data_IF_657888082354
#
_entry.id   IF_657888082354
#
_cell.length_a   1.000
_cell.length_b   1.000
_cell.length_c   1.000
_cell.angle_alpha   90.00
_cell.angle_beta   90.00
_cell.angle_gamma   90.00
#
_symmetry.space_group_name_H-M   'P 1'
#
loop_
_entity.id
_entity.type
_entity.pdbx_description
1 polymer ?
#
# COMPACT_ATOMS: atom_id res chain seq x y z
N UNK A 1 -14.47 -7.30 -16.03
CA UNK A 1 -14.14 -6.87 -15.03
C UNK A 1 -12.17 -6.78 -15.45
N UNK A 2 -11.70 -5.09 -15.37
CA UNK A 2 -9.89 -5.05 -15.35
C UNK A 2 -9.81 -5.63 -14.19
N UNK A 3 -8.02 -5.99 -13.96
CA UNK A 3 -7.46 -6.27 -12.87
C UNK A 3 -7.58 -5.05 -11.76
N UNK A 4 -7.89 -3.66 -12.35
CA UNK A 4 -7.82 -2.79 -11.57
C UNK A 4 -9.23 -2.77 -10.84
N UNK A 5 -10.19 -2.98 -11.58
CA UNK A 5 -11.22 -3.17 -10.94
C UNK A 5 -11.49 -4.14 -9.67
N UNK A 6 -11.05 -5.61 -10.48
CA UNK A 6 -10.91 -6.86 -9.21
C UNK A 6 -10.21 -5.70 -7.92
N UNK A 7 -9.21 -5.19 -7.82
CA UNK A 7 -8.49 -5.47 -6.71
C UNK A 7 -9.12 -3.99 -6.21
N UNK A 8 -9.28 -3.07 -6.82
CA UNK A 8 -10.32 -2.00 -5.87
C UNK A 8 -11.52 -2.78 -5.19
N UNK A 9 -12.33 -3.65 -5.66
CA UNK A 9 -12.96 -4.42 -5.30
C UNK A 9 -12.81 -5.11 -3.87
N UNK A 10 -11.92 -5.94 -4.18
CA UNK A 10 -11.38 -6.95 -3.26
C UNK A 10 -10.62 -5.62 -1.81
N UNK A 11 -10.06 -4.66 -2.14
CA UNK A 11 -9.74 -3.81 -1.05
C UNK A 11 -11.19 -2.81 -0.25
N UNK A 12 -11.73 -2.45 -1.16
CA UNK A 12 -13.56 -2.27 -0.57
C UNK A 12 -13.96 -3.50 0.09
N UNK A 13 -13.84 -4.30 -0.12
CA UNK A 13 -14.40 -5.52 1.07
C UNK A 13 -13.99 -5.81 1.89
N UNK A 14 -12.52 -5.03 2.30
CA UNK A 14 -11.28 -5.08 3.17
C UNK A 14 -11.47 -3.70 4.30
N UNK A 15 -11.94 -2.96 3.51
CA UNK A 15 -11.74 -1.45 4.36
C UNK A 15 -13.21 -0.74 3.11
N UNK A 16 -14.48 -0.67 3.50
CA UNK A 16 -15.16 -0.10 3.29
C UNK A 16 -14.95 1.53 3.24
N UNK A 17 -14.54 1.96 3.92
CA UNK A 17 -14.38 4.06 4.46
C UNK A 17 -13.21 4.13 3.21
N UNK A 18 -12.28 2.97 2.50
CA UNK A 18 -11.38 3.42 1.56
C UNK A 18 -12.00 4.11 0.28
N UNK A 19 -13.66 4.03 -0.04
CA UNK A 19 -14.18 4.40 -0.53
C UNK A 19 -14.36 6.17 -0.74
N UNK A 20 -13.79 6.37 0.30
CA UNK A 20 -13.95 8.18 0.99
C UNK A 20 -13.28 9.09 -0.13
N UNK A 21 -12.06 7.94 0.56
CA UNK A 21 -10.65 8.14 0.10
C UNK A 21 -10.29 8.21 -1.98
N UNK A 22 -10.75 6.94 -2.18
CA UNK A 22 -11.03 6.77 -3.52
C UNK A 22 -11.74 8.06 -4.71
N UNK A 23 -13.02 8.70 -3.74
CA UNK A 23 -13.96 9.30 -4.25
C UNK A 23 -12.95 10.65 -4.22
N UNK A 24 -12.35 10.99 -3.56
CA UNK A 24 -11.68 12.15 -3.41
C UNK A 24 -10.27 12.71 -4.32
N UNK A 25 -9.66 11.32 -4.54
CA UNK A 25 -7.97 11.32 -4.85
C UNK A 25 -8.58 10.68 -6.53
N UNK A 26 -9.54 9.72 -6.63
CA UNK A 26 -9.13 9.22 -8.18
C UNK A 26 -9.56 10.06 -9.48
N UNK A 27 -9.83 11.41 -9.38
CA UNK A 27 -9.50 11.98 -10.52
C UNK A 27 -7.90 12.19 -11.22
N UNK A 28 -7.01 11.86 -9.68
CA UNK A 28 -5.56 12.31 -10.69
C UNK A 28 -5.07 10.88 -11.18
N UNK A 29 -5.80 9.59 -11.23
CA UNK A 29 -5.72 8.40 -11.57
C UNK A 29 -6.73 7.56 -12.81
N UNK A 30 -7.47 8.61 -12.91
CA UNK A 30 -8.38 8.23 -13.79
C UNK A 30 -8.81 8.74 -15.19
N UNK A 31 -8.21 8.02 -16.38
CA UNK A 31 -8.70 8.53 -17.27
C UNK A 31 -9.89 9.85 -17.83
N UNK A 32 -10.22 10.37 -19.06
CA UNK A 32 -10.89 11.36 -19.34
C UNK A 32 -12.45 10.18 -19.93
N UNK A 33 -11.79 8.72 -19.91
CA UNK A 33 -13.07 7.93 -19.97
C UNK A 33 -13.18 6.80 -18.79
N UNK A 34 -12.82 7.65 -17.78
CA UNK A 34 -13.17 6.47 -16.79
C UNK A 34 -12.37 5.54 -15.84
N UNK A 35 -11.36 4.67 -16.87
CA UNK A 35 -10.26 4.02 -16.91
C UNK A 35 -9.24 4.59 -15.75
N UNK A 36 -9.07 3.47 -14.81
CA UNK A 36 -7.76 3.82 -13.80
C UNK A 36 -6.74 2.52 -14.44
N UNK A 37 -5.89 2.87 -13.23
CA UNK A 37 -4.78 1.49 -13.80
C UNK A 37 -4.75 0.65 -11.99
N UNK A 38 -3.74 -0.52 -11.97
CA UNK A 38 -3.85 -0.91 -10.46
C UNK A 38 -3.18 0.37 -9.52
N UNK A 39 -2.13 0.85 -10.51
CA UNK A 39 -1.01 1.78 -9.75
C UNK A 39 -1.99 2.81 -8.95
N UNK A 40 -2.91 3.01 -9.72
CA UNK A 40 -3.53 4.39 -9.57
C UNK A 40 -4.45 3.81 -8.17
N UNK A 41 -5.37 2.60 -8.02
CA UNK A 41 -5.67 2.35 -6.75
C UNK A 41 -5.00 1.95 -5.39
N UNK A 42 -3.70 1.34 -5.42
CA UNK A 42 -2.69 1.16 -4.61
C UNK A 42 -1.71 2.74 -4.19
N UNK A 43 -1.62 3.86 -5.40
CA UNK A 43 -1.46 4.79 -4.94
C UNK A 43 -2.14 5.56 -3.92
N UNK A 44 -3.53 5.68 -4.46
CA UNK A 44 -4.84 6.57 -3.66
C UNK A 44 -4.97 5.26 -1.93
N UNK A 45 -5.07 3.92 -2.07
CA UNK A 45 -4.87 3.55 -1.52
C UNK A 45 -3.77 3.82 0.42
N UNK A 46 -2.59 3.71 -0.40
CA UNK A 46 -1.54 3.73 0.27
C UNK A 46 -1.73 5.07 0.89
N UNK A 47 -2.43 6.60 0.61
CA UNK A 47 -2.70 7.39 1.51
C UNK A 47 -3.37 6.81 2.38
N UNK A 48 -4.71 6.69 2.19
CA UNK A 48 -5.67 6.18 2.95
C UNK A 48 -5.23 5.41 4.62
N UNK A 49 -4.13 4.42 4.09
CA UNK A 49 -3.52 3.72 5.11
C UNK A 49 -2.70 4.54 5.98
N UNK A 50 -1.67 5.17 4.67
CA UNK A 50 -0.51 6.15 5.51
C UNK A 50 -1.36 7.44 6.73
N UNK A 51 -2.73 7.39 6.32
CA UNK A 51 -3.24 8.75 7.39
C UNK A 51 -3.77 7.75 8.66
N UNK A 52 -4.29 6.34 8.53
CA UNK A 52 -4.41 5.81 9.63
C UNK A 52 -3.01 5.36 10.48
N UNK A 53 -2.44 4.76 9.30
CA UNK A 53 -0.60 5.01 10.61
C UNK A 53 -0.53 5.70 11.08
N UNK A 54 -0.76 7.08 10.63
CA UNK A 54 0.33 8.50 11.55
C UNK A 54 -1.01 8.56 12.68
N UNK A 55 -1.96 8.04 12.81
CA UNK A 55 -2.57 8.19 14.18
C UNK A 55 -2.81 7.31 15.41
N UNK A 56 -1.52 6.21 14.69
CA UNK A 56 -1.62 5.21 15.96
C UNK A 56 -1.37 3.95 15.57
N UNK A 57 -0.93 2.88 16.64
CA UNK A 57 -1.07 1.07 16.19
C UNK A 57 -2.77 1.16 15.34
N UNK A 58 -2.80 0.48 14.35
CA UNK A 58 -3.72 0.08 14.19
C UNK A 58 -4.02 -1.21 13.88
N UNK A 59 -4.11 -2.63 14.70
CA UNK A 59 -4.58 -3.70 14.38
C UNK A 59 -5.33 -4.34 13.20
N UNK A 60 -6.62 -3.58 13.01
CA UNK A 60 -7.50 -4.47 11.86
C UNK A 60 -6.45 -3.87 10.72
N UNK A 61 -5.49 -3.17 10.59
CA UNK A 61 -5.00 -3.39 9.09
C UNK A 61 -4.20 -4.74 8.91
N UNK A 62 -3.97 -5.55 9.85
CA UNK A 62 -3.49 -6.91 9.68
C UNK A 62 -4.06 -7.33 8.67
N UNK A 63 -5.21 -7.70 8.33
CA UNK A 63 -5.92 -8.09 7.50
C UNK A 63 -5.70 -7.88 5.85
N UNK A 64 -5.46 -6.78 6.02
CA UNK A 64 -5.21 -5.55 4.96
C UNK A 64 -3.52 -5.65 4.25
N UNK A 65 -2.69 -6.25 5.02
CA UNK A 65 -1.11 -6.01 4.95
C UNK A 65 -1.01 -7.42 4.38
N UNK A 66 -1.89 -8.74 5.31
CA UNK A 66 -2.13 -10.04 4.46
C UNK A 66 -2.97 -9.79 3.31
N UNK A 67 -3.37 -9.34 3.24
CA UNK A 67 -3.75 -9.37 1.18
C UNK A 67 -2.65 -8.50 0.14
N UNK A 68 -2.29 -7.43 0.95
CA UNK A 68 -1.10 -6.61 0.24
C UNK A 68 0.28 -8.14 0.09
N UNK A 69 0.70 -8.74 1.03
CA UNK A 69 1.42 -10.01 1.01
C UNK A 69 0.58 -11.12 0.33
N UNK A 70 0.23 -11.31 -0.04
CA UNK A 70 -0.47 -12.44 -0.81
C UNK A 70 -0.63 -11.99 -2.54
N UNK A 71 -0.56 -10.48 -2.55
CA UNK A 71 -0.51 -10.41 -4.04
C UNK A 71 1.09 -9.81 -4.56
N UNK A 72 1.68 -10.16 -3.71
CA UNK A 72 3.55 -9.91 -3.53
C UNK A 72 3.99 -11.52 -4.25
N UNK A 73 4.01 -11.80 -5.54
CA UNK A 73 4.30 -12.73 -6.19
C UNK A 73 5.85 -12.87 -6.82
N UNK A 74 6.24 -13.99 -7.36
CA UNK A 74 7.56 -14.11 -7.90
C UNK A 74 7.74 -13.33 -8.84
N UNK A 75 6.98 -13.53 -9.76
CA UNK A 75 6.62 -13.39 -11.55
C UNK A 75 6.58 -11.92 -12.03
N UNK A 76 7.12 -10.91 -10.96
CA UNK A 76 6.69 -9.24 -11.45
C UNK A 76 5.59 -9.21 -12.11
N UNK A 77 4.22 -9.50 -11.45
CA UNK A 77 3.38 -9.28 -12.29
C UNK A 77 3.02 -7.60 -12.15
N UNK A 78 1.83 -6.84 -12.94
CA UNK A 78 1.44 -5.61 -12.91
C UNK A 78 1.23 -5.43 -10.92
N UNK A 79 0.22 -6.37 -10.58
CA UNK A 79 -0.05 -5.85 -9.23
C UNK A 79 0.93 -6.43 -8.42
N UNK A 80 1.80 -7.12 -8.46
CA UNK A 80 2.90 -6.90 -7.75
C UNK A 80 3.61 -5.86 -7.97
N UNK A 81 3.81 -4.95 -9.10
CA UNK A 81 4.70 -3.61 -8.95
C UNK A 81 3.85 -3.06 -8.54
N UNK A 82 2.57 -2.78 -8.72
CA UNK A 82 1.88 -1.59 -8.40
C UNK A 82 2.06 -1.42 -6.60
N UNK A 83 1.56 -2.75 -6.03
CA UNK A 83 1.58 -3.56 -4.75
C UNK A 83 2.85 -2.91 -3.28
N UNK A 84 4.28 -2.84 -4.84
CA UNK A 84 5.09 -2.37 -4.22
C UNK A 84 5.86 -1.44 -4.17
N UNK A 85 5.41 -0.47 -5.60
CA UNK A 85 6.24 0.56 -6.01
C UNK A 85 4.86 1.71 -5.32
N UNK A 86 4.07 1.51 -5.20
CA UNK A 86 2.51 2.47 -5.51
C UNK A 86 1.96 2.68 -3.96
N UNK A 87 1.88 1.15 -3.48
CA UNK A 87 1.86 0.99 -1.89
C UNK A 87 2.72 1.34 -0.75
N UNK A 88 3.58 0.27 -0.78
CA UNK A 88 4.69 0.03 -0.14
C UNK A 88 5.61 0.98 0.00
N UNK A 89 6.29 1.04 -1.05
CA UNK A 89 7.21 2.30 -0.93
C UNK A 89 6.27 3.90 -1.07
N UNK A 90 5.51 3.98 -1.23
CA UNK A 90 4.75 5.30 -0.80
C UNK A 90 4.45 4.94 0.89
N UNK A 91 4.57 3.70 1.63
CA UNK A 91 4.66 3.77 3.19
C UNK A 91 5.69 3.74 3.44
N UNK A 92 6.78 3.71 3.22
CA UNK A 92 8.22 3.37 3.86
C UNK A 92 8.91 5.60 3.22
N UNK A 93 8.54 5.62 2.45
CA UNK A 93 8.50 7.42 2.09
C UNK A 93 7.81 8.15 2.74
N UNK A 94 7.22 7.75 3.90
CA UNK A 94 6.43 8.71 5.60
C UNK A 94 7.16 7.96 6.19
N UNK A 95 7.87 7.53 6.39
CA UNK A 95 8.78 6.85 7.56
C UNK A 95 10.02 7.56 7.64
N UNK A 96 10.67 7.55 9.07
CA UNK A 96 10.04 7.61 10.06
C UNK A 96 8.47 9.36 10.22
N UNK A 97 8.68 10.12 9.53
CA UNK A 97 8.82 12.01 9.43
C UNK A 97 7.11 11.62 9.95
N UNK A 98 5.97 10.91 9.29
CA UNK A 98 4.77 10.67 9.28
C UNK A 98 3.85 9.37 9.83
N UNK A 99 4.94 8.21 9.54
CA UNK A 99 4.93 6.69 10.04
C UNK A 99 5.65 6.34 11.20
N UNK A 100 5.20 6.43 12.60
CA UNK A 100 5.65 5.32 13.32
C UNK A 100 6.28 4.69 12.81
N UNK A 101 7.61 3.79 12.92
CA UNK A 101 7.75 2.53 12.33
C UNK A 101 7.29 1.60 13.27
N UNK A 102 7.15 1.56 14.57
CA UNK A 102 6.52 0.74 15.64
C UNK A 102 4.86 0.33 14.97
N UNK A 103 4.25 1.16 14.09
CA UNK A 103 3.09 1.13 13.75
C UNK A 103 2.70 0.21 12.40
N UNK A 104 3.76 0.45 11.36
CA UNK A 104 3.86 -0.22 10.26
C UNK A 104 4.63 -1.52 10.17
N UNK A 105 5.64 -1.58 10.75
CA UNK A 105 6.85 -2.59 10.63
C UNK A 105 5.70 -3.96 10.96
N UNK A 106 5.07 -3.83 12.41
CA UNK A 106 4.83 -5.23 12.94
C UNK A 106 3.80 -5.72 12.06
N UNK A 107 3.12 -5.12 10.95
CA UNK A 107 1.73 -5.48 9.60
C UNK A 107 3.05 -5.68 8.76
N UNK A 108 4.18 -6.03 8.56
CA UNK A 108 4.29 -6.36 6.99
C UNK A 108 4.89 -7.75 7.52
N UNK A 109 4.35 -8.85 5.97
CA UNK A 109 4.70 -9.95 6.04
C UNK A 109 6.02 -10.38 5.16
N UNK A 110 6.36 -11.28 5.19
CA UNK A 110 7.99 -11.62 4.70
C UNK A 110 8.22 -10.96 3.26
N UNK A 111 7.54 -10.99 2.49
CA UNK A 111 8.17 -10.48 1.33
C UNK A 111 7.98 -9.13 1.23
N UNK A 112 6.85 -8.11 1.85
CA UNK A 112 6.63 -7.25 2.21
C UNK A 112 8.03 -6.49 2.67
N UNK A 113 8.59 -7.02 3.90
CA UNK A 113 10.06 -6.82 4.87
C UNK A 113 10.58 -7.10 3.69
N UNK A 114 10.73 -8.03 3.07
CA UNK A 114 11.93 -8.38 1.54
C UNK A 114 12.24 -7.45 1.07
N UNK A 115 10.67 -6.21 0.88
CA UNK A 115 11.21 -5.36 -0.21
C UNK A 115 11.31 -3.53 0.37
N UNK A 116 10.90 -3.84 1.32
CA UNK A 116 11.68 -2.82 2.10
C UNK A 116 12.26 -2.49 2.66
N UNK A 117 13.20 -3.32 2.90
CA UNK A 117 14.70 -3.61 3.24
C UNK A 117 15.30 -3.25 2.09
N UNK A 118 15.05 -3.91 1.19
CA UNK A 118 15.98 -3.29 -0.72
C UNK A 118 15.67 -1.93 -0.66
N UNK A 119 14.36 -1.37 -0.69
CA UNK A 119 14.33 -0.19 -0.40
C UNK A 119 15.34 1.01 0.40
N UNK A 120 15.01 0.24 1.84
CA UNK A 120 15.85 1.08 2.77
C UNK A 120 17.38 0.79 2.22
N UNK A 121 17.84 -0.21 1.83
CA UNK A 121 19.29 -0.07 1.17
C UNK A 121 19.42 0.59 0.39
N UNK A 122 18.57 0.73 -0.47
CA UNK A 122 18.72 1.65 -2.45
C UNK A 122 18.64 2.97 -1.52
N UNK A 123 17.98 3.27 -1.02
CA UNK A 123 17.49 4.90 0.02
C UNK A 123 18.78 5.27 0.74
N UNK A 124 19.16 4.29 1.12
CA UNK A 124 20.62 4.23 2.01
C UNK A 124 20.24 4.92 3.39
N UNK A 125 18.58 4.58 3.72
CA UNK A 125 18.37 4.36 5.55
C UNK A 125 18.44 3.51 6.14
N UNK A 126 17.53 3.33 7.76
CA UNK A 126 17.18 2.39 8.40
C UNK A 126 16.33 2.50 9.00
N UNK A 127 15.11 1.65 8.81
CA UNK A 127 13.77 1.59 9.49
C UNK A 127 13.87 1.07 10.91
N UNK A 128 13.89 1.47 11.66
CA UNK A 128 13.79 0.63 12.95
C UNK A 128 12.46 -0.50 12.82
N UNK A 129 13.05 -1.85 13.68
CA UNK A 129 12.39 -3.30 13.40
C UNK A 129 12.71 -3.87 12.08
N UNK A 130 13.07 -3.47 10.98
CA UNK A 130 13.00 -4.05 9.90
C UNK A 130 14.64 -4.39 9.61
N UNK A 131 15.18 -4.43 10.77
CA UNK A 131 16.73 -5.10 10.41
C UNK A 131 17.15 -6.62 10.79
#
# INVERSE_FOLDING_TARGET
MSVAETIKAELLGLCPEFTVAWNDECDLWTSDDGSFTVHGVFAVFSHYIADRLSRGSDPSLSEVFDYVESKLMEDDSEVDNAATTCFLENLMNRVPEKIDPRHLVPLLGPKSRKFCRGWDEWCGVKTEGLS
#
